data_IF_220732240177
#
_entry.id   IF_220732240177
#
_cell.length_a   1.000
_cell.length_b   1.000
_cell.length_c   1.000
_cell.angle_alpha   90.00
_cell.angle_beta   90.00
_cell.angle_gamma   90.00
#
_symmetry.space_group_name_H-M   'P 1'
#
loop_
_entity.id
_entity.type
_entity.pdbx_description
1 polymer ?
#
# COMPACT_ATOMS: atom_id res chain seq x y z
N UNK A 1 -19.67 -58.98 -21.12
CA UNK A 1 -20.00 -58.05 -20.49
C UNK A 1 -19.04 -57.33 -19.66
N UNK A 2 -17.78 -56.65 -19.98
CA UNK A 2 -17.05 -56.33 -19.44
C UNK A 2 -17.09 -54.83 -19.05
N UNK A 3 -17.32 -54.66 -17.44
CA UNK A 3 -16.74 -53.18 -16.96
C UNK A 3 -15.70 -52.62 -16.90
N UNK A 4 -15.78 -51.74 -17.88
CA UNK A 4 -14.42 -50.71 -17.70
C UNK A 4 -14.64 -50.35 -16.93
N UNK A 5 -12.96 -50.43 -15.93
CA UNK A 5 -12.75 -49.70 -14.69
C UNK A 5 -12.45 -47.82 -15.43
N UNK A 6 -13.23 -47.51 -14.30
CA UNK A 6 -13.99 -46.21 -14.20
C UNK A 6 -12.72 -45.36 -13.59
N UNK A 7 -11.64 -46.43 -12.87
CA UNK A 7 -11.15 -45.84 -11.10
C UNK A 7 -9.68 -45.41 -11.71
N UNK A 8 -9.33 -45.49 -12.81
CA UNK A 8 -7.82 -45.57 -13.39
C UNK A 8 -7.52 -43.98 -13.73
N UNK A 9 -8.56 -43.20 -14.04
CA UNK A 9 -8.06 -41.43 -14.99
C UNK A 9 -8.49 -40.72 -13.59
N UNK A 10 -9.30 -40.77 -12.38
CA UNK A 10 -9.21 -40.06 -11.66
C UNK A 10 -7.69 -39.53 -10.75
N UNK A 11 -7.21 -41.02 -10.31
CA UNK A 11 -5.74 -40.94 -10.01
C UNK A 11 -4.66 -40.09 -10.85
N UNK A 12 -4.76 -39.86 -12.34
CA UNK A 12 -3.66 -39.63 -12.86
C UNK A 12 -3.78 -37.74 -12.89
N UNK A 13 -4.45 -37.32 -12.43
CA UNK A 13 -5.03 -35.74 -12.40
C UNK A 13 -4.10 -35.18 -11.22
N UNK A 14 -4.30 -36.20 -10.30
CA UNK A 14 -3.59 -35.79 -9.07
C UNK A 14 -2.02 -36.09 -8.11
N UNK A 15 -1.69 -36.80 -9.72
CA UNK A 15 -0.09 -36.80 -9.63
C UNK A 15 0.23 -35.88 -10.26
N UNK A 16 -0.25 -35.47 -11.35
CA UNK A 16 0.89 -33.98 -11.84
C UNK A 16 0.82 -32.59 -11.25
N UNK A 17 1.88 -32.55 -10.54
CA UNK A 17 2.15 -31.41 -9.96
C UNK A 17 1.52 -30.36 -10.19
N UNK A 18 0.65 -29.11 -9.76
CA UNK A 18 0.08 -27.98 -10.50
C UNK A 18 1.38 -27.29 -11.00
N UNK A 19 1.83 -26.69 -12.05
CA UNK A 19 3.12 -26.36 -12.41
C UNK A 19 3.61 -25.01 -11.45
N UNK A 20 4.59 -25.47 -10.93
CA UNK A 20 4.74 -24.71 -9.98
C UNK A 20 5.02 -23.05 -9.94
N UNK A 21 4.81 -22.57 -10.29
CA UNK A 21 4.52 -20.66 -10.21
C UNK A 21 6.41 -20.52 -10.74
N UNK A 22 6.93 -19.35 -11.98
CA UNK A 22 8.02 -19.38 -11.72
C UNK A 22 9.04 -18.67 -10.56
N UNK A 23 10.36 -19.20 -10.71
CA UNK A 23 10.71 -18.39 -9.45
C UNK A 23 11.38 -17.04 -9.97
N UNK A 24 11.25 -16.30 -9.11
CA UNK A 24 11.34 -14.95 -9.62
C UNK A 24 12.67 -14.28 -8.03
N UNK A 25 13.57 -14.45 -8.51
CA UNK A 25 14.66 -13.80 -7.98
C UNK A 25 14.99 -12.28 -8.05
N UNK A 26 14.49 -11.84 -8.89
CA UNK A 26 14.64 -10.10 -9.62
C UNK A 26 12.97 -10.05 -9.69
N UNK A 27 12.97 -8.75 -9.01
CA UNK A 27 11.50 -7.91 -9.34
C UNK A 27 11.40 -6.70 -9.38
N UNK A 28 11.21 -5.80 -9.83
CA UNK A 28 10.53 -4.42 -10.07
C UNK A 28 9.01 -4.34 -9.70
N UNK A 29 9.33 -3.44 -9.03
CA UNK A 29 7.93 -3.00 -8.47
C UNK A 29 7.74 -1.35 -8.52
N UNK A 30 6.61 -1.12 -8.01
CA UNK A 30 6.03 0.31 -8.97
C UNK A 30 5.08 0.47 -7.04
N UNK A 31 5.77 1.44 -6.29
CA UNK A 31 5.26 1.23 -4.81
C UNK A 31 4.47 2.69 -4.70
N UNK A 32 3.51 3.01 -4.85
CA UNK A 32 2.85 4.13 -4.43
C UNK A 32 1.98 3.75 -2.80
N UNK A 33 2.07 5.23 -1.99
CA UNK A 33 1.50 5.36 -1.11
C UNK A 33 -0.06 5.81 -1.10
N UNK A 34 -0.75 5.42 0.12
CA UNK A 34 -2.18 6.22 0.06
C UNK A 34 -2.34 7.76 -0.25
N UNK A 35 -3.17 8.37 -0.88
CA UNK A 35 -3.43 9.77 -1.32
C UNK A 35 -4.15 9.82 0.65
N UNK A 36 -3.87 11.19 0.89
CA UNK A 36 -4.65 11.42 2.16
C UNK A 36 -6.04 11.90 2.30
N UNK A 37 -6.77 11.36 2.75
CA UNK A 37 -8.43 12.05 2.99
C UNK A 37 -8.84 13.34 3.03
N UNK A 38 -9.58 13.79 2.35
CA UNK A 38 -10.09 15.59 2.43
C UNK A 38 -10.34 15.80 3.78
N UNK A 39 -10.23 16.81 4.30
CA UNK A 39 -10.64 17.74 5.44
C UNK A 39 -12.14 18.07 5.07
N UNK A 40 -12.82 18.15 6.03
CA UNK A 40 -14.45 18.13 6.16
C UNK A 40 -15.01 19.79 5.74
N UNK A 41 -15.52 20.36 5.31
CA UNK A 41 -16.16 21.30 5.62
C UNK A 41 -17.66 21.58 6.15
N UNK A 42 -17.83 21.73 7.29
CA UNK A 42 -19.15 21.48 8.00
C UNK A 42 -19.46 22.65 9.16
N UNK A 43 -20.07 22.90 9.23
CA UNK A 43 -20.96 24.00 10.44
C UNK A 43 -21.93 23.39 11.17
N UNK A 44 -22.17 23.32 12.28
CA UNK A 44 -22.86 23.11 13.75
C UNK A 44 -24.52 23.31 13.49
N UNK A 45 -24.92 22.65 13.54
CA UNK A 45 -26.92 23.03 13.84
C UNK A 45 -27.79 23.86 14.88
N UNK A 46 -26.64 23.00 15.87
CA UNK A 46 -27.49 23.34 17.21
C UNK A 46 -27.04 24.64 18.17
N UNK A 47 -26.36 25.87 17.87
CA UNK A 47 -26.34 27.51 18.14
C UNK A 47 -27.54 27.93 18.24
N UNK A 48 -27.46 29.06 19.73
CA UNK A 48 -28.58 30.02 19.65
C UNK A 48 -27.93 30.96 18.06
N UNK A 49 -27.53 30.89 17.33
CA UNK A 49 -26.94 31.78 16.30
C UNK A 49 -27.92 31.55 15.01
N UNK A 50 -28.81 30.41 14.92
CA UNK A 50 -29.57 30.32 14.02
C UNK A 50 -30.25 31.74 13.06
N UNK A 51 -29.85 32.70 13.87
CA UNK A 51 -30.40 33.87 13.34
C UNK A 51 -29.25 35.20 12.84
N UNK A 52 -28.24 34.61 12.96
CA UNK A 52 -27.07 35.63 12.46
C UNK A 52 -26.05 35.46 11.62
N UNK A 53 -26.09 33.73 10.65
CA UNK A 53 -25.46 32.87 9.82
C UNK A 53 -25.19 31.68 9.82
N UNK A 54 -24.07 30.74 9.17
CA UNK A 54 -23.51 29.72 9.47
C UNK A 54 -23.39 29.22 10.80
N UNK A 55 -23.73 27.90 11.29
CA UNK A 55 -23.05 27.94 12.93
C UNK A 55 -21.84 27.35 13.10
N UNK A 56 -20.94 27.28 14.18
CA UNK A 56 -19.91 26.84 14.51
C UNK A 56 -18.96 26.18 13.19
N UNK A 57 -17.79 26.14 12.96
CA UNK A 57 -17.35 25.21 12.08
C UNK A 57 -16.45 24.50 13.13
N UNK A 58 -17.09 23.12 12.61
CA UNK A 58 -17.23 21.67 12.58
C UNK A 58 -16.35 20.26 12.03
N UNK A 59 -15.74 20.96 11.06
CA UNK A 59 -15.18 19.87 9.72
C UNK A 59 -13.97 19.58 10.70
N UNK A 60 -14.07 17.98 10.48
CA UNK A 60 -12.71 17.76 10.61
C UNK A 60 -11.81 17.24 9.85
N UNK A 61 -10.27 16.78 10.45
CA UNK A 61 -9.55 16.53 9.30
C UNK A 61 -9.59 15.32 8.95
N UNK A 62 -9.07 15.71 7.36
CA UNK A 62 -9.04 13.75 6.75
C UNK A 62 -7.66 13.04 7.40
N UNK A 63 -7.86 11.75 7.04
CA UNK A 63 -7.15 10.71 7.64
C UNK A 63 -5.62 10.81 6.79
N UNK A 64 -4.64 10.25 7.37
CA UNK A 64 -3.24 10.16 6.40
C UNK A 64 -3.70 8.86 5.64
N UNK A 65 -3.16 8.62 4.42
CA UNK A 65 -2.76 7.74 3.22
C UNK A 65 -1.87 6.88 4.32
N UNK A 66 -1.88 5.54 4.12
CA UNK A 66 -0.95 4.66 4.43
C UNK A 66 0.11 4.62 3.98
N UNK A 67 1.67 4.06 4.28
CA UNK A 67 2.30 4.15 3.47
C UNK A 67 2.55 2.54 2.98
N UNK A 68 4.09 2.40 2.07
CA UNK A 68 4.96 1.17 1.91
C UNK A 68 6.12 0.89 2.23
N UNK A 69 6.59 -0.27 3.15
CA UNK A 69 7.51 -0.43 3.73
C UNK A 69 7.68 -1.92 3.03
N UNK A 70 9.00 -1.75 3.12
CA UNK A 70 9.82 -3.76 3.21
C UNK A 70 10.13 -3.67 4.45
N UNK A 71 10.21 -5.10 4.93
CA UNK A 71 10.86 -5.42 6.25
C UNK A 71 11.46 -6.93 5.96
N UNK A 72 12.55 -7.05 6.55
CA UNK A 72 13.27 -8.73 6.01
C UNK A 72 12.70 -9.75 7.16
N UNK A 73 12.46 -10.66 6.67
CA UNK A 73 11.74 -11.98 7.29
C UNK A 73 12.90 -13.39 7.41
N UNK A 74 13.11 -13.89 8.62
CA UNK A 74 13.62 -14.98 9.38
C UNK A 74 12.75 -15.68 8.12
N UNK A 75 12.56 -16.74 7.30
CA UNK A 75 11.56 -17.52 6.62
C UNK A 75 10.94 -18.80 7.43
N UNK A 76 9.78 -18.67 7.62
CA UNK A 76 9.52 -20.19 7.77
C UNK A 76 8.99 -20.95 6.58
N UNK A 77 9.84 -21.74 5.65
CA UNK A 77 9.36 -22.71 5.31
C UNK A 77 8.48 -23.00 3.86
N UNK A 78 8.22 -21.48 3.30
CA UNK A 78 7.75 -21.13 2.34
C UNK A 78 9.12 -20.88 1.01
N UNK A 79 8.64 -20.82 -0.69
CA UNK A 79 9.41 -20.46 -1.53
C UNK A 79 9.83 -18.98 -1.63
N UNK A 80 10.91 -18.58 -1.12
CA UNK A 80 11.54 -16.89 -0.95
C UNK A 80 11.75 -16.61 -2.43
N UNK A 81 10.38 -16.57 -3.28
CA UNK A 81 10.73 -16.00 -4.33
C UNK A 81 10.27 -14.37 -4.27
N UNK A 82 10.05 -13.52 -5.01
CA UNK A 82 9.22 -12.51 -5.81
C UNK A 82 7.92 -12.36 -6.40
N UNK A 83 7.56 -13.68 -6.32
CA UNK A 83 6.14 -14.41 -7.26
C UNK A 83 5.31 -13.89 -6.80
N UNK A 84 4.87 -13.77 -5.58
CA UNK A 84 4.17 -13.30 -4.42
C UNK A 84 3.60 -11.87 -5.08
N UNK A 85 4.46 -11.41 -4.63
CA UNK A 85 4.32 -9.58 -4.61
C UNK A 85 4.00 -9.22 -5.69
N UNK A 86 2.65 -8.15 -6.16
CA UNK A 86 2.34 -7.71 -6.97
C UNK A 86 3.17 -6.54 -7.26
N UNK A 87 3.15 -6.51 -9.08
CA UNK A 87 3.81 -5.54 -9.88
C UNK A 87 3.80 -3.57 -9.34
N UNK A 88 2.30 -3.76 -8.43
CA UNK A 88 2.10 -2.37 -8.67
C UNK A 88 1.17 -2.74 -6.94
N UNK A 89 2.25 -1.86 -6.22
CA UNK A 89 1.80 -2.21 -4.66
C UNK A 89 1.11 -0.71 -4.28
N UNK A 90 -0.04 -0.86 -3.76
CA UNK A 90 -0.73 1.14 -3.25
C UNK A 90 -1.41 0.54 -1.97
N UNK A 91 -0.40 1.35 -1.47
CA UNK A 91 -1.08 1.49 0.14
C UNK A 91 -2.65 2.00 0.21
N UNK A 92 -3.53 1.79 1.48
CA UNK A 92 -5.10 2.40 1.28
C UNK A 92 -4.68 3.77 1.61
N UNK A 93 -6.27 4.38 1.23
CA UNK A 93 -5.91 5.68 1.41
C UNK A 93 -6.60 6.02 2.56
N UNK A 94 -6.38 7.37 3.38
CA UNK A 94 -6.98 8.11 4.29
C UNK A 94 -8.77 8.24 3.94
N UNK A 95 -9.28 8.62 5.17
CA UNK A 95 -10.54 8.73 5.19
C UNK A 95 -10.70 10.02 5.24
N UNK A 96 -11.70 10.52 4.50
CA UNK A 96 -12.55 12.33 4.45
C UNK A 96 -12.54 12.14 6.22
N UNK A 97 -12.49 13.67 6.92
CA UNK A 97 -13.04 14.06 8.06
C UNK A 97 -14.98 14.27 8.02
N UNK A 98 -15.29 14.31 9.03
CA UNK A 98 -16.39 14.38 9.07
C UNK A 98 -16.85 15.63 10.10
N UNK A 99 -18.22 16.32 9.94
CA UNK A 99 -18.68 17.04 11.03
C UNK A 99 -18.49 16.85 12.31
N UNK A 100 -19.12 17.49 13.23
CA UNK A 100 -18.50 17.16 14.91
C UNK A 100 -16.95 16.98 15.23
N UNK A 101 -16.41 17.27 14.23
CA UNK A 101 -14.78 17.77 14.33
C UNK A 101 -14.49 16.12 14.40
N UNK A 102 -15.28 15.53 13.94
CA UNK A 102 -14.83 13.90 13.63
C UNK A 102 -13.81 13.59 12.42
N UNK A 103 -12.53 13.26 12.97
CA UNK A 103 -11.13 12.82 11.98
C UNK A 103 -11.73 11.80 11.07
N UNK A 104 -11.14 11.41 9.81
CA UNK A 104 -11.32 10.67 9.03
C UNK A 104 -10.02 9.57 9.32
N UNK A 105 -10.43 8.52 9.59
CA UNK A 105 -9.19 7.32 9.41
C UNK A 105 -8.03 7.42 8.77
N UNK A 106 -6.53 6.72 9.43
CA UNK A 106 -5.86 6.69 8.84
C UNK A 106 -6.07 5.61 7.75
N UNK A 107 -5.12 5.43 6.34
CA UNK A 107 -4.92 3.98 5.50
C UNK A 107 -4.41 3.58 6.01
N UNK A 108 -4.28 1.94 6.00
CA UNK A 108 -3.41 0.87 6.65
C UNK A 108 -1.78 0.94 5.62
N UNK A 109 -1.37 0.82 6.46
CA UNK A 109 0.18 0.75 5.48
C UNK A 109 0.58 -0.92 4.98
N UNK A 110 0.79 -0.38 3.66
CA UNK A 110 2.02 -2.62 3.66
C UNK A 110 2.73 -2.47 3.47
N UNK A 111 2.69 -3.99 4.45
CA UNK A 111 4.10 -4.36 4.66
C UNK A 111 5.00 -5.32 3.91
N UNK A 112 5.91 -5.21 2.57
CA UNK A 112 6.21 -6.30 1.93
C UNK A 112 7.61 -6.79 2.61
N UNK A 113 7.03 -7.88 3.13
CA UNK A 113 7.71 -8.96 3.58
C UNK A 113 9.36 -9.51 2.73
N UNK A 114 9.98 -9.24 3.39
CA UNK A 114 11.17 -9.58 2.03
C UNK A 114 12.05 -10.88 3.01
N UNK A 115 12.71 -11.58 1.67
CA UNK A 115 14.02 -12.82 2.44
C UNK A 115 14.93 -11.94 2.62
N UNK A 116 15.53 -12.73 3.84
CA UNK A 116 16.96 -12.22 4.46
C UNK A 116 17.98 -12.41 3.13
N UNK A 117 18.79 -11.00 2.34
CA UNK A 117 19.86 -11.54 1.56
C UNK A 117 19.07 -10.16 0.68
N UNK A 118 18.17 -10.05 0.63
CA UNK A 118 17.64 -9.41 -0.41
C UNK A 118 18.15 -7.44 -0.26
N UNK A 119 18.46 -7.24 -1.24
CA UNK A 119 18.82 -5.91 -2.07
C UNK A 119 17.63 -5.37 -2.48
N UNK A 120 17.58 -3.81 -2.21
CA UNK A 120 16.48 -2.93 -2.79
C UNK A 120 16.93 -1.62 -3.13
N UNK A 121 16.34 -1.63 -4.29
CA UNK A 121 17.02 -0.35 -5.25
C UNK A 121 15.82 0.42 -5.54
N UNK A 122 16.07 1.70 -5.46
CA UNK A 122 15.34 2.93 -6.21
C UNK A 122 15.43 3.19 -7.13
N UNK A 123 14.90 3.06 -7.99
CA UNK A 123 14.97 4.40 -9.51
C UNK A 123 14.79 5.84 -9.76
N UNK A 124 15.11 6.43 -10.36
CA UNK A 124 14.92 7.38 -10.20
C UNK A 124 14.54 7.37 -11.64
N UNK A 125 12.91 7.63 -11.86
CA UNK A 125 12.34 7.88 -13.02
C UNK A 125 12.73 9.24 -13.96
N UNK A 126 12.74 8.80 -14.78
CA UNK A 126 12.98 10.02 -16.01
C UNK A 126 12.16 9.85 -17.38
N UNK A 127 11.88 10.89 -17.50
CA UNK A 127 10.65 10.73 -18.89
C UNK A 127 8.83 10.19 -18.56
N UNK A 128 8.60 9.49 -19.58
CA UNK A 128 7.40 8.81 -19.16
C UNK A 128 7.42 7.36 -17.91
N UNK A 129 6.49 8.03 -16.63
CA UNK A 129 6.19 6.91 -16.24
C UNK A 129 5.09 6.14 -16.20
N UNK A 130 4.00 6.12 -17.65
CA UNK A 130 3.21 5.12 -17.86
C UNK A 130 3.92 3.78 -18.21
N UNK A 131 5.10 4.13 -19.11
CA UNK A 131 5.96 3.39 -19.52
C UNK A 131 6.75 2.69 -19.02
N UNK A 132 7.05 3.01 -17.88
CA UNK A 132 8.19 2.18 -16.53
C UNK A 132 8.73 1.36 -16.94
N UNK A 133 7.91 0.13 -17.14
CA UNK A 133 8.46 -1.18 -17.19
C UNK A 133 9.76 -1.07 -18.08
N UNK A 134 9.40 -0.61 -19.34
CA UNK A 134 10.35 -0.86 -20.17
C UNK A 134 11.57 0.36 -19.96
N UNK A 135 11.66 1.16 -19.49
CA UNK A 135 12.65 2.34 -19.79
C UNK A 135 13.23 2.88 -18.61
N UNK A 136 12.80 1.29 -17.31
CA UNK A 136 13.66 1.64 -16.25
C UNK A 136 15.00 1.12 -16.34
N UNK A 137 15.42 0.48 -17.09
CA UNK A 137 16.88 -0.25 -17.62
C UNK A 137 17.50 0.48 -17.87
N UNK A 138 17.25 2.19 -18.35
CA UNK A 138 18.10 3.26 -18.82
C UNK A 138 18.06 4.30 -17.15
N UNK A 139 17.09 4.38 -16.46
CA UNK A 139 17.02 5.09 -15.05
C UNK A 139 18.49 4.89 -14.16
N UNK A 140 18.65 5.61 -13.31
CA UNK A 140 19.61 5.59 -12.36
C UNK A 140 19.09 4.71 -11.50
N UNK A 141 19.79 3.85 -10.77
CA UNK A 141 19.63 3.30 -9.43
C UNK A 141 20.48 3.16 -8.52
N UNK A 142 19.90 3.50 -7.06
CA UNK A 142 20.51 3.90 -6.16
C UNK A 142 20.20 2.79 -4.59
N UNK A 143 21.03 2.34 -4.43
CA UNK A 143 21.08 1.01 -2.93
C UNK A 143 20.36 1.50 -2.08
N UNK A 144 19.07 1.15 -1.10
CA UNK A 144 18.29 1.78 -0.21
C UNK A 144 18.11 0.95 0.67
N UNK A 145 18.68 -0.67 0.87
CA UNK A 145 18.26 -1.41 2.06
C UNK A 145 18.93 -2.50 1.29
N UNK A 146 19.66 -3.00 2.28
CA UNK A 146 20.92 -4.63 2.35
C UNK A 146 19.78 -5.03 3.69
N UNK A 147 19.30 -6.33 3.45
CA UNK A 147 18.65 -6.69 4.09
C UNK A 147 19.50 -7.91 4.65
N UNK A 148 20.44 -7.82 5.30
CA UNK A 148 21.45 -8.90 6.02
C UNK A 148 21.36 -9.89 7.04
N UNK A 149 20.42 -9.49 7.92
CA UNK A 149 19.75 -10.06 9.27
C UNK A 149 17.63 -9.77 9.60
N UNK A 150 17.91 -10.23 10.27
CA UNK A 150 16.05 -9.86 11.12
C UNK A 150 16.34 -8.60 12.07
N UNK A 151 17.33 -8.15 12.02
CA UNK A 151 17.87 -7.39 13.33
C UNK A 151 17.75 -5.65 11.97
N UNK A 152 17.48 -5.48 10.68
CA UNK A 152 17.20 -4.46 9.80
C UNK A 152 16.58 -4.07 9.92
N UNK A 153 16.03 -2.77 9.83
CA UNK A 153 15.15 -1.85 10.54
C UNK A 153 14.15 -1.98 8.75
N UNK A 154 12.93 -1.59 8.87
CA UNK A 154 12.56 -1.72 8.09
C UNK A 154 12.53 -0.49 7.10
N UNK A 155 12.63 -0.61 6.00
CA UNK A 155 12.81 0.99 4.81
C UNK A 155 11.60 1.34 4.26
N UNK A 156 11.30 2.50 4.04
CA UNK A 156 10.07 3.53 3.41
C UNK A 156 10.32 2.87 2.42
N UNK A 157 9.38 2.82 1.19
CA UNK A 157 9.54 2.60 -0.16
C UNK A 157 8.67 3.58 -0.79
N UNK A 158 7.30 3.98 -0.07
CA UNK A 158 6.57 5.05 -0.38
C UNK A 158 5.91 5.45 0.55
N UNK A 159 6.00 6.81 0.61
CA UNK A 159 4.98 7.74 2.22
C UNK A 159 3.57 7.76 1.26
N UNK A 160 2.91 7.39 2.32
CA UNK A 160 1.29 7.85 2.61
C UNK A 160 1.16 9.16 2.54
N UNK A 161 0.15 9.86 1.78
CA UNK A 161 -0.06 11.28 1.87
C UNK A 161 -0.87 11.91 3.57
N UNK A 162 -0.88 13.02 3.23
CA UNK A 162 -1.39 13.93 4.29
C UNK A 162 -2.62 14.11 4.56
N UNK A 163 -3.33 13.93 5.72
CA UNK A 163 -4.74 14.34 5.66
C UNK A 163 -4.80 15.47 5.38
N UNK A 164 -5.50 16.16 4.81
CA UNK A 164 -6.42 17.35 4.64
C UNK A 164 -6.81 18.19 5.34
N UNK A 165 -6.87 18.80 5.73
CA UNK A 165 -7.42 20.26 7.11
C UNK A 165 -9.13 20.19 7.31
N UNK A 166 -9.52 20.07 7.89
CA UNK A 166 -10.82 20.81 7.91
C UNK A 166 -11.36 22.19 8.86
N UNK A 167 -12.25 22.69 8.04
CA UNK A 167 -12.57 23.83 8.36
C UNK A 167 -12.34 24.82 9.76
N UNK A 168 -12.30 23.49 11.16
CA UNK A 168 -12.49 23.79 12.22
C UNK A 168 -10.83 24.45 12.08
N UNK A 169 -9.88 24.04 11.57
CA UNK A 169 -8.64 24.70 11.76
C UNK A 169 -8.48 25.77 11.12
N UNK A 170 -9.15 26.57 10.11
CA UNK A 170 -9.02 27.61 9.23
C UNK A 170 -9.75 28.77 10.03
N UNK A 171 -10.82 28.79 10.90
CA UNK A 171 -11.07 29.76 11.53
C UNK A 171 -10.97 30.45 12.98
N UNK A 172 -10.07 29.51 13.40
CA UNK A 172 -9.36 30.16 14.62
C UNK A 172 -7.69 30.46 14.64
N UNK A 173 -7.68 31.40 13.50
CA UNK A 173 -6.47 31.97 13.26
C UNK A 173 -6.59 33.54 13.81
N UNK A 174 -5.99 34.07 14.83
CA UNK A 174 -5.84 35.38 15.11
C UNK A 174 -5.59 36.20 14.62
#
# INVERSE_FOLDING_TARGET
MGKLIKNVTENVYNVIPKPSKPFVDIKRIKCIGGKGGDGALAFSKHGPHHLLGPGLPVGGRGGNGGSVYAEPIKKLNERSDFSTIPSVVTAKHGSTGKGNRIRGNNGEDIILKMPIGSLIYKFEPFGDLENWRNLCDNWTKTLIADFDSTECERVLLASGGLGGLGNNFRYFKP
#
